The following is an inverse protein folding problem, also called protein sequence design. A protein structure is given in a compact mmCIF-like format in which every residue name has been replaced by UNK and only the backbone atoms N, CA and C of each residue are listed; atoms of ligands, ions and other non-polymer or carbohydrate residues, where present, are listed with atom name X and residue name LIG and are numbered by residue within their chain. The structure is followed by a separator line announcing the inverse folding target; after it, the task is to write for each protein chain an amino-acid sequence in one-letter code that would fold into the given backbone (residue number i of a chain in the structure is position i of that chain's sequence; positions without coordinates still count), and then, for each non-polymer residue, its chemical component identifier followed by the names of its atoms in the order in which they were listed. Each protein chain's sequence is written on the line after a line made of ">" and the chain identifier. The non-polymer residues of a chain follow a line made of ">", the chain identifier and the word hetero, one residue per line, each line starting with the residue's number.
data_IF_711162699721
#
_entry.id   IF_711162699721
#
_cell.length_a   1.000
_cell.length_b   1.000
_cell.length_c   1.000
_cell.angle_alpha   90.00
_cell.angle_beta   90.00
_cell.angle_gamma   90.00
#
_symmetry.space_group_name_H-M   'P 1'
#
loop_
_entity.id
_entity.type
_entity.pdbx_description
1 polymer ?
#
# COMPACT_ATOMS: atom_id res chain seq x y z
N UNK A 1 -20.60 7.14 26.65
CA UNK A 1 -19.22 7.83 26.80
C UNK A 1 -18.53 8.75 26.45
N UNK A 2 -18.82 8.63 24.47
CA UNK A 2 -18.34 9.66 23.78
C UNK A 2 -19.36 10.80 24.15
N UNK A 3 -20.55 11.14 23.71
CA UNK A 3 -21.74 12.15 23.88
C UNK A 3 -20.96 12.89 25.52
N UNK A 4 -20.81 12.44 26.50
CA UNK A 4 -20.23 12.86 27.46
C UNK A 4 -19.37 13.45 27.89
N UNK A 5 -17.77 13.26 26.77
CA UNK A 5 -16.51 13.70 26.71
C UNK A 5 -16.78 14.85 25.74
N UNK A 6 -17.81 14.87 24.94
CA UNK A 6 -18.17 16.02 24.30
C UNK A 6 -19.20 16.97 24.91
N UNK A 7 -19.59 16.68 25.87
CA UNK A 7 -20.21 17.37 26.81
C UNK A 7 -19.60 18.43 27.70
N UNK A 8 -18.33 17.90 27.89
CA UNK A 8 -17.09 18.56 28.34
C UNK A 8 -16.34 18.93 27.53
N UNK A 9 -16.47 19.46 26.26
CA UNK A 9 -15.96 19.63 25.26
C UNK A 9 -14.05 18.94 24.75
N UNK A 10 -14.42 17.66 25.12
CA UNK A 10 -13.59 16.65 24.63
C UNK A 10 -13.58 16.40 23.29
N UNK A 11 -13.33 16.87 22.20
CA UNK A 11 -14.21 16.46 20.61
C UNK A 11 -13.49 15.62 19.62
N UNK A 12 -12.17 15.04 20.39
CA UNK A 12 -11.56 14.07 19.72
C UNK A 12 -11.84 12.99 20.69
N UNK A 13 -11.50 11.21 20.06
CA UNK A 13 -11.34 10.08 20.58
C UNK A 13 -10.67 9.36 19.84
N UNK A 14 -9.48 8.55 20.85
CA UNK A 14 -9.38 7.67 19.88
C UNK A 14 -9.96 5.90 20.57
N UNK A 15 -9.92 5.08 19.40
CA UNK A 15 -10.57 3.90 20.12
C UNK A 15 -9.30 2.88 19.71
N UNK A 16 -8.73 2.25 20.73
CA UNK A 16 -7.66 1.05 20.88
C UNK A 16 -8.20 -0.24 21.06
N UNK A 17 -8.68 -1.03 20.02
CA UNK A 17 -9.15 -2.41 20.13
C UNK A 17 -8.07 -2.96 18.90
N UNK A 18 -7.51 -2.99 18.72
CA UNK A 18 -5.93 -3.72 18.01
C UNK A 18 -6.55 -3.89 16.78
N UNK A 19 -7.24 -3.14 15.77
CA UNK A 19 -6.82 -3.52 14.70
C UNK A 19 -8.72 -4.62 14.01
N UNK A 20 -9.08 -4.69 14.97
CA UNK A 20 -10.27 -6.40 15.46
C UNK A 20 -11.60 -5.95 14.90
N UNK A 21 -11.96 -6.55 13.76
CA UNK A 21 -13.24 -6.14 13.18
C UNK A 21 -14.57 -6.60 14.55
N UNK A 22 -15.52 -5.78 13.87
CA UNK A 22 -16.97 -5.98 14.51
C UNK A 22 -17.59 -6.77 13.59
N UNK A 23 -18.51 -7.74 14.18
CA UNK A 23 -19.72 -8.60 13.24
C UNK A 23 -20.85 -7.77 13.08
N UNK A 24 -21.19 -6.94 12.14
CA UNK A 24 -22.85 -6.63 11.78
C UNK A 24 -23.61 -7.35 11.26
N UNK A 25 -23.75 -8.53 12.27
CA UNK A 25 -24.80 -9.76 11.64
C UNK A 25 -23.35 -10.28 11.39
N UNK A 26 -23.67 -11.47 9.98
CA UNK A 26 -22.74 -11.95 9.34
C UNK A 26 -21.62 -11.55 8.59
N UNK A 27 -21.60 -10.10 8.51
CA UNK A 27 -20.41 -9.35 7.76
C UNK A 27 -19.10 -9.18 8.65
N UNK A 28 -17.77 -9.16 8.79
CA UNK A 28 -16.77 -8.43 9.61
C UNK A 28 -16.89 -7.33 9.12
N UNK A 29 -16.86 -6.01 10.03
CA UNK A 29 -16.33 -4.51 9.45
C UNK A 29 -15.37 -4.31 10.11
N UNK A 30 -14.42 -3.53 9.48
CA UNK A 30 -13.41 -2.91 9.92
C UNK A 30 -13.03 -1.83 10.96
N UNK A 31 -12.07 -1.31 12.01
CA UNK A 31 -12.76 -0.48 12.64
C UNK A 31 -13.04 0.72 12.32
N UNK A 32 -12.25 1.27 11.23
CA UNK A 32 -12.60 2.29 10.11
C UNK A 32 -14.09 2.76 9.68
N UNK A 33 -14.71 1.60 9.76
CA UNK A 33 -16.16 1.73 9.29
C UNK A 33 -17.25 1.18 10.28
N UNK A 34 -17.05 0.93 11.68
CA UNK A 34 -18.10 0.60 13.04
C UNK A 34 -17.65 1.34 13.87
N UNK A 35 -16.00 1.95 13.68
CA UNK A 35 -16.10 3.03 14.57
C UNK A 35 -16.39 4.90 14.63
N UNK A 36 -16.76 5.15 13.23
CA UNK A 36 -16.68 6.37 13.04
C UNK A 36 -18.16 6.96 13.86
N UNK A 37 -19.26 6.49 14.26
CA UNK A 37 -20.42 6.97 15.03
C UNK A 37 -20.10 7.31 16.67
N UNK A 38 -18.77 6.72 17.27
CA UNK A 38 -18.27 7.24 18.36
C UNK A 38 -16.87 7.13 18.52
N UNK A 39 -15.98 7.55 17.42
CA UNK A 39 -15.06 8.63 17.71
C UNK A 39 -14.10 8.59 16.37
N UNK A 40 -13.45 9.65 16.86
CA UNK A 40 -12.45 10.41 15.70
C UNK A 40 -11.22 9.54 15.18
N UNK A 41 -10.67 8.61 15.75
CA UNK A 41 -9.58 8.02 15.04
C UNK A 41 -9.63 6.54 15.74
N UNK A 42 -8.96 5.35 15.20
CA UNK A 42 -9.06 4.16 15.63
C UNK A 42 -7.47 3.91 15.33
N UNK A 43 -7.24 2.11 16.22
CA UNK A 43 -6.25 1.80 15.61
C UNK A 43 -6.34 0.65 14.52
N UNK A 44 -5.59 0.87 13.59
CA UNK A 44 -5.36 0.09 12.57
C UNK A 44 -4.96 -1.75 12.91
N UNK A 45 -4.05 -1.55 14.21
CA UNK A 45 -3.49 -3.01 14.56
C UNK A 45 -3.16 -2.94 15.75
N UNK A 46 -2.63 -4.29 16.18
CA UNK A 46 -2.64 -4.70 17.26
C UNK A 46 -0.88 -3.36 17.84
N UNK A 47 -0.30 -4.04 18.87
CA UNK A 47 0.76 -3.07 19.37
C UNK A 47 1.97 -3.14 18.55
N UNK A 48 2.87 -1.85 18.14
CA UNK A 48 3.66 -2.29 17.61
C UNK A 48 5.00 -2.64 18.48
N UNK A 49 5.87 -3.14 17.53
CA UNK A 49 7.29 -3.88 18.46
C UNK A 49 8.20 -2.98 17.70
N UNK A 50 9.37 -2.81 18.63
CA UNK A 50 10.63 -1.92 17.56
C UNK A 50 11.47 -3.00 16.43
N UNK A 51 10.91 -3.64 15.23
CA UNK A 51 11.57 -3.72 14.36
C UNK A 51 10.87 -3.88 13.19
N UNK A 52 11.48 -3.74 12.13
CA UNK A 52 11.06 -3.73 10.81
C UNK A 52 10.09 -3.81 10.41
N UNK A 53 10.24 -5.95 10.51
CA UNK A 53 8.36 -6.53 10.15
C UNK A 53 7.68 -5.67 10.56
N UNK A 54 7.58 -5.11 11.79
CA UNK A 54 6.38 -4.84 12.37
C UNK A 54 6.13 -3.45 11.83
N UNK A 55 6.97 -2.86 11.25
CA UNK A 55 6.50 -0.97 10.46
C UNK A 55 5.86 -1.68 9.33
N UNK A 56 6.50 -2.70 8.46
CA UNK A 56 5.63 -2.87 7.46
C UNK A 56 4.57 -3.90 7.56
N UNK A 57 4.37 -4.54 8.40
CA UNK A 57 3.09 -5.34 9.13
C UNK A 57 2.20 -4.10 9.06
N UNK A 58 2.25 -2.85 10.06
CA UNK A 58 0.97 -1.80 10.50
C UNK A 58 1.06 -1.46 9.11
N UNK A 59 1.96 -0.83 8.44
CA UNK A 59 1.75 -0.18 6.96
C UNK A 59 0.67 -1.52 6.13
N UNK A 60 1.09 -2.64 5.45
CA UNK A 60 0.38 -3.21 5.34
C UNK A 60 -1.34 -2.83 5.49
N UNK A 61 -1.32 -3.16 6.88
CA UNK A 61 -2.79 -3.09 7.65
C UNK A 61 -3.68 -1.44 7.25
N UNK A 62 -3.03 -0.57 7.21
CA UNK A 62 -3.51 0.08 6.96
C UNK A 62 -3.55 0.65 5.37
N UNK A 63 -3.33 -0.04 4.49
CA UNK A 63 -3.07 0.29 3.36
C UNK A 63 -4.83 0.02 2.79
N UNK A 64 -5.38 -0.82 2.88
CA UNK A 64 -6.62 -1.35 2.93
C UNK A 64 -7.79 0.09 2.67
N UNK A 65 -7.08 0.82 4.54
CA UNK A 65 -7.94 2.01 4.88
C UNK A 65 -7.53 3.17 3.94
N UNK A 66 -6.59 3.77 3.46
CA UNK A 66 -6.69 4.58 2.57
C UNK A 66 -6.68 4.27 1.57
N UNK A 67 -7.05 3.78 0.60
CA UNK A 67 -7.35 3.10 -0.60
C UNK A 67 -8.88 3.15 -0.49
N UNK A 68 -9.72 2.78 0.60
CA UNK A 68 -11.27 2.49 0.61
C UNK A 68 -11.35 3.94 1.00
N UNK A 69 -10.75 5.24 1.21
CA UNK A 69 -10.88 6.31 1.47
C UNK A 69 -12.05 6.17 3.05
N UNK A 70 -11.76 5.74 3.92
CA UNK A 70 -11.83 5.47 5.32
C UNK A 70 -10.85 6.37 5.99
N UNK A 71 -9.51 6.89 5.91
CA UNK A 71 -8.77 7.48 6.82
C UNK A 71 -8.68 9.03 6.31
N UNK A 72 -8.97 10.22 7.08
CA UNK A 72 -8.93 11.37 6.88
C UNK A 72 -9.60 12.02 8.26
N UNK A 73 -10.12 13.60 8.16
CA UNK A 73 -10.53 14.59 8.43
C UNK A 73 -12.12 13.89 9.37
N UNK A 74 -11.79 13.59 10.93
CA UNK A 74 -12.78 12.60 11.81
C UNK A 74 -12.83 11.39 11.65
N UNK A 75 -12.00 10.62 10.95
CA UNK A 75 -11.72 9.20 11.12
C UNK A 75 -10.43 8.50 10.77
N UNK A 76 -9.71 9.24 11.38
CA UNK A 76 -8.04 8.76 11.82
C UNK A 76 -7.10 7.47 11.70
N UNK A 77 -6.71 6.93 10.83
CA UNK A 77 -6.34 5.93 11.38
C UNK A 77 -5.12 6.07 12.37
N UNK A 78 -5.05 5.30 13.20
CA UNK A 78 -3.36 5.51 14.07
C UNK A 78 -3.31 3.57 13.88
N UNK A 79 -1.60 4.05 13.45
CA UNK A 79 -0.65 2.79 13.25
C UNK A 79 0.21 2.85 14.51
N UNK A 80 -0.68 3.34 15.72
CA UNK A 80 0.23 3.04 16.81
C UNK A 80 1.41 4.05 17.21
N UNK A 81 1.95 3.44 18.45
CA UNK A 81 3.27 4.47 18.75
C UNK A 81 4.21 4.80 17.95
N UNK A 82 5.16 5.71 18.13
CA UNK A 82 6.57 6.14 16.99
C UNK A 82 7.44 5.20 17.88
N UNK A 83 8.64 4.60 17.31
CA UNK A 83 9.78 3.29 17.83
C UNK A 83 11.02 4.18 17.48
N UNK A 84 10.76 5.61 16.93
CA UNK A 84 11.87 6.59 17.04
C UNK A 84 12.17 6.95 17.87
N UNK A 85 14.15 6.29 17.90
CA UNK A 85 15.07 6.55 18.84
C UNK A 85 14.71 5.70 20.13
N UNK A 86 13.75 4.59 20.20
CA UNK A 86 14.09 2.98 20.74
C UNK A 86 15.01 2.12 19.81
N UNK A 87 15.61 1.14 21.22
CA UNK A 87 16.68 0.11 19.95
C UNK A 87 15.99 -0.55 19.13
N UNK A 88 16.42 -1.02 17.95
CA UNK A 88 15.87 -2.33 17.26
C UNK A 88 16.06 -1.88 15.90
N UNK A 89 15.25 -0.42 15.67
CA UNK A 89 15.19 -0.24 13.98
C UNK A 89 16.87 0.53 14.02
N UNK A 90 17.60 0.25 12.60
CA UNK A 90 18.78 1.05 12.41
C UNK A 90 18.20 2.71 11.56
N UNK A 91 19.23 3.72 11.90
CA UNK A 91 18.37 4.85 11.81
C UNK A 91 17.79 5.23 10.40
N UNK A 92 18.23 4.82 9.00
CA UNK A 92 17.16 4.39 7.79
C UNK A 92 15.71 4.21 7.86
N UNK A 93 15.33 3.18 8.94
CA UNK A 93 14.57 2.30 9.34
C UNK A 93 13.52 3.32 9.72
N UNK A 94 13.72 3.65 11.17
CA UNK A 94 13.17 4.69 11.89
C UNK A 94 12.98 6.51 11.28
N UNK A 95 13.53 6.51 10.08
CA UNK A 95 13.27 7.21 8.91
C UNK A 95 11.82 6.77 8.15
N UNK A 96 11.97 6.25 7.67
CA UNK A 96 10.96 5.64 6.37
C UNK A 96 9.87 5.01 7.54
N UNK A 97 10.29 4.73 8.78
CA UNK A 97 9.00 4.41 9.75
C UNK A 97 8.00 5.73 9.86
N UNK A 98 8.93 6.78 10.05
CA UNK A 98 8.38 8.46 10.73
C UNK A 98 7.87 8.68 9.32
N UNK A 99 8.43 8.60 8.24
CA UNK A 99 7.40 9.43 6.99
C UNK A 99 6.52 8.34 6.92
N UNK A 100 6.53 6.99 6.68
CA UNK A 100 4.92 6.48 6.52
C UNK A 100 3.70 6.55 7.59
N UNK A 101 4.84 7.04 8.73
CA UNK A 101 3.14 7.36 9.72
C UNK A 101 2.57 8.83 9.62
N UNK A 102 3.96 9.70 8.94
CA UNK A 102 3.23 11.31 9.00
C UNK A 102 2.86 11.47 7.60
N UNK A 103 2.87 10.82 6.64
CA UNK A 103 2.41 10.96 5.27
C UNK A 103 0.79 9.84 5.33
N UNK A 104 1.34 9.01 6.23
CA UNK A 104 -0.21 8.21 5.93
C UNK A 104 -1.23 8.89 6.78
N UNK A 105 -1.04 10.00 7.91
CA UNK A 105 -1.71 11.16 8.61
C UNK A 105 -2.13 9.94 9.68
N UNK A 106 -0.91 9.25 10.17
CA UNK A 106 -1.26 8.73 11.53
C UNK A 106 -0.79 9.60 12.54
N UNK A 107 -1.54 9.42 13.62
CA UNK A 107 -1.28 9.82 15.21
C UNK A 107 -0.06 9.80 15.29
N UNK A 108 0.71 10.69 15.09
CA UNK A 108 2.11 10.68 15.67
C UNK A 108 2.90 10.88 17.34
N UNK A 109 2.24 9.71 17.93
CA UNK A 109 2.68 9.47 19.59
C UNK A 109 4.32 9.21 19.69
N UNK A 110 4.64 10.17 20.26
CA UNK A 110 5.88 9.71 20.60
C UNK A 110 6.10 8.50 21.99
N UNK A 111 6.88 7.44 21.05
CA UNK A 111 7.13 6.16 22.01
C UNK A 111 8.31 5.97 23.11
N UNK A 112 9.26 6.88 22.70
CA UNK A 112 10.70 7.17 23.59
C UNK A 112 11.19 7.81 24.72
N UNK A 113 12.01 7.64 25.37
CA UNK A 113 12.25 8.69 26.63
C UNK A 113 12.92 9.61 26.59
N UNK A 114 11.95 10.32 26.01
CA UNK A 114 12.33 12.28 25.99
C UNK A 114 13.60 12.42 26.31
N UNK A 115 13.86 12.21 27.75
CA UNK A 115 14.64 13.20 28.60
C UNK A 115 15.82 12.57 28.00
N UNK A 116 16.65 11.30 27.23
CA UNK A 116 17.11 10.63 26.95
C UNK A 116 17.44 10.70 25.26
N UNK A 117 16.44 11.10 24.30
CA UNK A 117 16.47 10.99 23.21
C UNK A 117 17.76 11.31 22.53
N UNK A 118 18.22 10.39 21.43
CA UNK A 118 19.35 11.46 20.73
C UNK A 118 18.86 12.42 19.66
N UNK A 119 20.50 13.17 19.35
CA UNK A 119 20.29 13.83 18.44
C UNK A 119 19.50 13.54 16.79
N UNK A 120 19.49 12.35 16.89
CA UNK A 120 19.41 12.28 15.36
C UNK A 120 18.14 11.64 15.45
N UNK A 121 17.62 10.84 16.67
CA UNK A 121 16.05 10.39 16.32
C UNK A 121 15.14 11.63 17.03
N UNK A 122 15.65 12.93 17.57
CA UNK A 122 15.06 14.15 17.39
C UNK A 122 14.69 14.97 16.40
N UNK A 123 16.01 14.95 15.50
CA UNK A 123 16.37 15.53 13.98
C UNK A 123 15.10 14.80 12.94
N UNK A 124 14.67 13.23 13.31
CA UNK A 124 13.36 13.16 12.58
C UNK A 124 11.88 13.51 13.37
N UNK A 125 12.13 12.61 14.42
CA UNK A 125 10.60 13.44 14.73
C UNK A 125 10.21 15.22 14.69
N UNK A 126 11.39 16.27 14.87
CA UNK A 126 11.55 16.95 14.36
C UNK A 126 11.24 17.74 12.76
N UNK A 127 11.25 16.68 12.08
CA UNK A 127 11.30 17.37 10.75
C UNK A 127 9.91 17.83 9.85
N UNK A 128 9.95 19.31 9.91
CA UNK A 128 9.06 20.24 10.06
C UNK A 128 8.25 19.65 8.67
N UNK A 129 8.87 19.32 7.69
CA UNK A 129 8.45 18.93 6.15
C UNK A 129 7.45 17.73 6.44
N UNK A 130 7.95 16.53 6.72
CA UNK A 130 7.09 15.71 7.16
C UNK A 130 5.46 15.98 8.39
N UNK A 131 5.79 17.05 9.58
CA UNK A 131 5.09 17.24 10.03
C UNK A 131 4.13 18.23 9.88
N UNK A 132 4.38 19.12 8.84
CA UNK A 132 3.61 19.61 7.71
C UNK A 132 2.74 18.71 6.79
N UNK A 133 3.04 18.02 6.28
CA UNK A 133 2.50 17.18 5.27
C UNK A 133 1.39 16.08 6.53
N UNK A 134 1.65 15.71 7.55
CA UNK A 134 0.48 15.21 8.64
C UNK A 134 -0.49 16.05 9.36
N UNK A 135 0.01 17.50 9.65
CA UNK A 135 -0.77 18.16 9.52
C UNK A 135 -1.22 19.07 8.21
N UNK A 136 -1.45 18.44 7.48
CA UNK A 136 -2.14 19.63 6.04
C UNK A 136 -3.56 19.35 6.14
N UNK A 137 -3.90 20.37 5.82
CA UNK A 137 -5.35 21.03 6.19
C UNK A 137 -6.47 19.90 5.08
N UNK A 138 -6.16 19.43 3.49
CA UNK A 138 -6.91 18.62 3.63
C UNK A 138 -6.96 17.16 3.96
N UNK A 139 -6.35 16.89 4.52
CA UNK A 139 -6.35 15.43 5.44
C UNK A 139 -6.38 14.14 4.32
N UNK A 140 -5.97 14.36 3.36
CA UNK A 140 -6.10 13.64 2.40
C UNK A 140 -4.49 12.23 3.00
N UNK A 141 -4.13 10.91 3.20
CA UNK A 141 -3.35 10.09 3.07
C UNK A 141 -2.32 10.08 1.76
N UNK A 142 -1.46 9.67 2.05
CA UNK A 142 -0.98 9.05 0.77
C UNK A 142 -1.32 7.47 0.50
N UNK A 143 -1.84 7.32 -0.43
CA UNK A 143 -2.02 6.00 -0.82
C UNK A 143 -0.96 5.07 -2.01
N UNK A 144 -0.74 3.67 -1.65
CA UNK A 144 -0.08 3.37 -2.43
C UNK A 144 -0.69 3.54 -3.93
N UNK A 145 0.46 3.94 -4.90
CA UNK A 145 0.57 4.27 -6.07
C UNK A 145 1.08 2.30 -7.15
N UNK A 146 2.03 2.18 -6.57
CA UNK A 146 2.48 1.00 -7.24
C UNK A 146 3.27 0.03 -6.04
N UNK A 147 3.30 -0.83 -6.09
CA UNK A 147 4.65 -1.69 -5.82
C UNK A 147 5.24 -2.75 -6.36
N UNK A 148 6.55 -2.76 -6.48
CA UNK A 148 7.41 -3.41 -6.84
C UNK A 148 7.98 -4.39 -5.55
N UNK A 149 7.69 -5.50 -5.27
CA UNK A 149 7.78 -6.53 -4.64
C UNK A 149 9.48 -6.78 -4.40
N UNK A 150 9.54 -6.97 -2.96
CA UNK A 150 11.40 -7.04 -3.00
C UNK A 150 12.21 -6.08 -3.05
N UNK A 151 11.65 -4.95 -3.50
CA UNK A 151 11.85 -3.34 -4.31
C UNK A 151 11.78 -2.32 -3.49
N UNK A 152 10.81 -2.22 -3.68
CA UNK A 152 9.81 -0.66 -3.13
C UNK A 152 8.75 -0.34 -3.21
N UNK A 153 7.58 -0.02 -2.50
CA UNK A 153 6.63 0.55 -2.89
C UNK A 153 6.64 2.30 -2.95
N UNK A 154 5.94 2.31 -3.66
CA UNK A 154 5.24 4.18 -4.14
C UNK A 154 4.49 4.11 -3.65
N UNK A 155 4.31 5.60 -2.88
CA UNK A 155 2.87 6.08 -2.58
C UNK A 155 2.75 7.45 -2.85
N UNK A 156 1.40 8.27 -3.25
CA UNK A 156 0.90 9.62 -3.23
C UNK A 156 0.27 9.82 -2.94
N UNK A 157 0.23 10.78 -2.52
CA UNK A 157 -1.01 11.45 -2.16
C UNK A 157 -1.48 12.92 -2.12
N UNK A 158 -2.87 13.98 -2.34
CA UNK A 158 -2.64 15.15 -2.58
C UNK A 158 -2.60 15.78 -0.91
N UNK A 159 -2.33 17.33 -1.29
CA UNK A 159 -2.23 18.21 -0.25
C UNK A 159 -2.97 19.55 -0.61
N UNK A 160 -3.22 20.30 0.43
CA UNK A 160 -4.21 21.37 0.63
C UNK A 160 -3.28 22.31 -0.59
N UNK A 161 -4.07 23.19 -1.68
CA UNK A 161 -3.11 24.02 -2.32
C UNK A 161 -2.88 23.65 -3.57
N UNK A 162 -3.16 21.83 -4.07
CA UNK A 162 -2.87 21.07 -5.18
C UNK A 162 -0.86 20.75 -4.88
N UNK A 163 -0.34 20.94 -3.91
CA UNK A 163 0.48 20.35 -3.87
C UNK A 163 0.81 18.23 -3.95
N UNK A 164 1.45 17.82 -3.93
CA UNK A 164 1.39 16.11 -3.61
C UNK A 164 2.69 16.07 -3.42
N UNK A 165 2.27 14.74 -2.12
CA UNK A 165 2.90 14.22 -1.01
C UNK A 165 3.67 12.97 -1.54
N UNK A 166 4.82 12.17 -1.75
CA UNK A 166 5.22 11.52 -2.68
C UNK A 166 5.98 10.62 -1.78
N UNK A 167 5.81 9.46 -1.31
CA UNK A 167 6.59 8.44 -0.42
C UNK A 167 7.16 7.45 -1.33
N UNK A 168 8.37 7.47 -1.48
CA UNK A 168 8.76 5.59 -1.97
C UNK A 168 10.17 4.64 -0.26
N UNK A 169 9.46 3.92 -0.26
CA UNK A 169 9.77 3.08 0.42
C UNK A 169 10.94 1.98 0.35
N UNK A 170 12.10 1.79 0.14
CA UNK A 170 12.55 0.21 -0.10
C UNK A 170 12.20 -0.96 1.03
N UNK A 171 11.95 -1.72 0.19
CA UNK A 171 11.51 -3.03 0.99
C UNK A 171 12.89 -4.03 1.04
N UNK A 172 13.79 -3.69 0.62
CA UNK A 172 15.29 -4.62 0.35
C UNK A 172 16.17 -4.44 1.35
N UNK A 173 16.80 -5.62 1.51
CA UNK A 173 17.61 -5.71 2.31
C UNK A 173 19.31 -5.40 2.16
N UNK A 174 19.35 -4.42 0.68
CA UNK A 174 20.47 -4.15 0.21
C UNK A 174 20.40 -2.78 -0.19
N UNK A 175 21.44 -1.77 -0.51
CA UNK A 175 21.17 -0.49 -1.06
C UNK A 175 20.89 -0.42 -2.01
N UNK A 176 19.62 0.17 -2.36
CA UNK A 176 18.89 0.28 -3.44
C UNK A 176 18.51 2.27 -4.03
N UNK A 177 18.99 2.33 -5.47
CA UNK A 177 18.50 3.20 -6.62
C UNK A 177 17.48 3.63 -6.50
N UNK A 178 15.96 4.53 -5.51
CA UNK A 178 14.69 4.78 -5.79
C UNK A 178 14.98 5.95 -7.05
N UNK A 179 14.02 5.53 -8.04
CA UNK A 179 13.63 6.29 -9.16
C UNK A 179 12.13 6.46 -9.28
N UNK A 180 11.73 7.38 -9.44
CA UNK A 180 10.56 8.03 -10.09
C UNK A 180 10.49 8.95 -11.09
N UNK A 181 9.65 8.52 -12.34
CA UNK A 181 9.06 9.44 -13.31
C UNK A 181 7.84 10.17 -12.89
N UNK A 182 8.02 11.44 -12.77
CA UNK A 182 6.63 12.10 -12.52
C UNK A 182 5.07 11.75 -13.43
N UNK A 183 5.51 11.41 -14.49
CA UNK A 183 4.29 10.81 -15.26
C UNK A 183 3.83 9.88 -14.98
N UNK A 184 4.54 8.42 -13.94
CA UNK A 184 3.82 7.63 -13.22
C UNK A 184 2.55 8.32 -12.43
N UNK A 185 2.73 9.47 -11.44
CA UNK A 185 1.88 10.18 -11.32
C UNK A 185 1.07 10.96 -12.25
N UNK A 186 0.90 11.35 -13.22
CA UNK A 186 0.34 11.63 -14.13
C UNK A 186 0.60 13.49 -14.18
N UNK A 187 1.96 13.88 -14.21
CA UNK A 187 2.58 15.26 -13.22
C UNK A 187 3.57 15.03 -14.85
N UNK A 188 3.56 16.17 -15.52
CA UNK A 188 4.40 16.66 -16.87
C UNK A 188 5.81 16.69 -16.33
N UNK A 189 5.70 17.95 -15.17
CA UNK A 189 6.75 18.01 -13.95
C UNK A 189 6.04 18.74 -13.05
N UNK A 190 7.33 19.27 -11.80
CA UNK A 190 6.75 19.76 -10.38
C UNK A 190 8.51 20.48 -9.94
N UNK A 191 8.26 21.30 -8.92
CA UNK A 191 9.06 21.29 -8.28
C UNK A 191 9.64 20.84 -7.00
N UNK A 192 10.40 19.39 -6.79
CA UNK A 192 10.78 18.60 -5.89
C UNK A 192 11.34 18.97 -4.86
N UNK A 193 10.84 19.17 -3.40
CA UNK A 193 11.79 19.34 -2.66
C UNK A 193 11.84 17.88 -1.95
N UNK A 194 13.13 17.50 -1.51
CA UNK A 194 13.51 16.50 -0.32
C UNK A 194 13.41 16.65 1.00
N UNK A 195 12.29 16.21 1.62
CA UNK A 195 11.80 16.10 2.89
C UNK A 195 13.08 15.77 4.22
N UNK A 196 14.08 14.96 3.39
CA UNK A 196 15.02 14.50 4.63
C UNK A 196 16.38 15.39 4.83
N UNK A 197 16.76 15.63 6.20
CA UNK A 197 17.07 17.37 6.86
C UNK A 197 18.42 17.98 6.11
N UNK A 198 19.13 16.94 5.07
CA UNK A 198 20.46 17.51 4.54
C UNK A 198 20.43 17.72 3.58
N UNK A 199 19.33 17.58 2.47
CA UNK A 199 19.58 17.86 1.13
C UNK A 199 17.69 18.84 0.97
N UNK A 200 17.64 20.13 1.89
CA UNK A 200 16.67 20.72 1.24
C UNK A 200 17.62 22.02 -0.56
N UNK A 201 17.04 20.47 -1.05
CA UNK A 201 17.47 21.19 -2.82
C UNK A 201 15.99 20.96 -3.00
N UNK A 202 15.40 22.24 -3.30
CA UNK A 202 14.04 22.05 -4.42
C UNK A 202 14.67 21.72 -5.67
N UNK A 203 14.50 21.11 -6.91
CA UNK A 203 14.76 20.64 -7.67
C UNK A 203 13.52 21.69 -8.85
N UNK A 204 13.51 22.50 -8.95
CA UNK A 204 12.38 23.20 -10.27
C UNK A 204 12.27 22.70 -11.42
N UNK A 205 11.01 22.28 -11.59
CA UNK A 205 10.27 21.98 -13.19
C UNK A 205 11.56 20.59 -13.58
N UNK A 206 11.41 19.84 -12.62
CA UNK A 206 11.64 18.50 -12.84
C UNK A 206 10.73 17.39 -13.50
N UNK A 207 11.12 16.57 -14.10
CA UNK A 207 9.71 15.59 -14.15
C UNK A 207 9.85 14.05 -13.78
N UNK A 208 11.39 14.13 -13.00
CA UNK A 208 11.37 13.05 -11.85
C UNK A 208 12.11 13.25 -11.30
N UNK A 209 12.57 12.31 -9.97
CA UNK A 209 13.61 12.02 -9.02
C UNK A 209 13.99 11.08 -8.46
N UNK A 210 15.41 10.62 -8.67
CA UNK A 210 16.35 9.15 -7.78
C UNK A 210 17.08 9.91 -7.13
N UNK A 211 17.02 8.83 -5.65
CA UNK A 211 18.10 8.86 -5.11
C UNK A 211 18.65 7.70 -4.35
N UNK A 212 20.11 7.39 -4.01
CA UNK A 212 20.14 5.99 -3.79
C UNK A 212 19.68 5.84 -2.23
N UNK A 213 19.42 5.00 -1.57
CA UNK A 213 19.11 4.82 0.01
C UNK A 213 19.72 3.48 0.69
N UNK A 214 19.63 3.62 1.99
CA UNK A 214 20.22 2.05 2.61
C UNK A 214 19.19 1.39 1.99
N UNK A 215 19.68 -0.02 2.82
CA UNK A 215 18.50 -0.72 3.43
C UNK A 215 17.16 -0.44 3.69
N UNK A 216 15.98 -0.64 3.84
CA UNK A 216 14.57 -0.36 4.26
C UNK A 216 14.46 1.32 4.04
N UNK A 217 15.65 2.19 3.92
CA UNK A 217 15.30 3.47 3.44
C UNK A 217 14.44 4.07 2.31
N UNK A 218 14.01 5.30 2.92
CA UNK A 218 13.14 6.05 2.09
C UNK A 218 13.63 7.36 1.48
N UNK A 219 12.70 7.61 0.35
CA UNK A 219 12.74 8.91 -0.47
C UNK A 219 11.13 9.83 -0.09
N UNK A 220 11.20 10.47 0.58
CA UNK A 220 9.73 11.32 1.04
C UNK A 220 9.68 13.10 0.13
N UNK A 221 9.44 13.15 -0.79
CA UNK A 221 8.89 14.35 -1.42
C UNK A 221 7.94 14.99 -1.08
N UNK A 222 7.96 16.47 -1.56
CA UNK A 222 7.04 17.59 -1.25
C UNK A 222 6.81 17.79 -2.88
N UNK A 223 5.84 17.23 -3.87
CA UNK A 223 5.58 18.31 -5.17
C UNK A 223 4.79 19.25 -5.36
N UNK A 224 5.40 20.61 -5.85
CA UNK A 224 4.43 21.95 -6.20
C UNK A 224 4.83 22.44 -7.24
N UNK A 225 3.79 23.29 -7.54
CA UNK A 225 4.06 24.00 -8.76
C UNK A 225 3.89 22.62 -9.85
N UNK A 226 2.76 22.06 -9.28
CA UNK A 226 2.20 20.68 -10.04
C UNK A 226 1.94 21.13 -11.92
N UNK A 227 2.36 20.54 -12.73
CA UNK A 227 2.17 20.55 -13.90
C UNK A 227 1.31 19.45 -14.35
N UNK A 228 0.34 18.92 -14.61
CA UNK A 228 -0.65 17.58 -15.13
C UNK A 228 -0.19 17.14 -16.52
N UNK A 229 0.19 15.85 -16.50
CA UNK A 229 0.54 15.84 -18.02
C UNK A 229 -0.91 15.65 -18.60
N UNK A 230 -0.95 16.46 -19.90
CA UNK A 230 -2.14 15.84 -20.98
C UNK A 230 -1.87 14.34 -21.10
N UNK A 231 -3.01 13.83 -20.82
CA UNK A 231 -2.80 12.43 -20.65
C UNK A 231 -4.73 12.06 -21.58
N UNK A 232 -4.40 11.13 -22.41
CA UNK A 232 -5.64 10.36 -22.45
C UNK A 232 -6.02 9.36 -22.36
N UNK A 233 -7.37 8.64 -21.59
CA UNK A 233 -7.48 7.74 -20.64
C UNK A 233 -7.45 6.70 -21.37
N UNK A 234 -6.67 5.27 -21.02
CA UNK A 234 -6.39 4.12 -21.73
C UNK A 234 -7.94 3.83 -21.72
N UNK A 235 -7.78 3.39 -22.67
CA UNK A 235 -8.50 2.32 -22.88
C UNK A 235 -8.50 0.82 -22.50
N UNK A 236 -9.10 0.41 -21.72
CA UNK A 236 -8.68 -0.69 -20.91
C UNK A 236 -9.05 -2.22 -20.84
N UNK A 237 -8.92 -3.24 -21.01
CA UNK A 237 -9.03 -4.64 -21.30
C UNK A 237 -9.41 -5.46 -19.87
N UNK A 238 -10.40 -5.69 -19.62
CA UNK A 238 -10.51 -6.61 -18.22
C UNK A 238 -10.65 -8.47 -18.56
N UNK A 239 -9.96 -8.72 -17.75
CA UNK A 239 -9.87 -10.33 -18.13
C UNK A 239 -10.20 -11.05 -16.52
N UNK A 240 -11.67 -11.49 -16.62
CA UNK A 240 -12.13 -12.35 -15.34
C UNK A 240 -11.38 -14.01 -14.50
N UNK A 241 -10.46 -13.80 -13.55
CA UNK A 241 -10.35 -14.36 -13.08
C UNK A 241 -10.87 -15.97 -13.19
N UNK A 242 -12.04 -16.09 -13.39
CA UNK A 242 -13.09 -16.89 -13.34
C UNK A 242 -13.53 -17.63 -14.70
N UNK A 243 -13.11 -16.74 -15.68
CA UNK A 243 -13.01 -17.13 -16.93
C UNK A 243 -11.56 -17.95 -17.59
N UNK A 244 -10.71 -17.72 -16.61
CA UNK A 244 -9.56 -18.52 -16.56
C UNK A 244 -9.48 -20.30 -16.60
N UNK A 245 -8.54 -20.56 -17.18
CA UNK A 245 -7.81 -22.28 -16.77
C UNK A 245 -7.36 -22.45 -15.33
N UNK A 246 -8.41 -23.44 -14.65
CA UNK A 246 -8.14 -23.84 -13.11
C UNK A 246 -6.81 -25.35 -13.12
N UNK A 247 -5.83 -25.28 -12.42
CA UNK A 247 -5.04 -26.65 -12.16
C UNK A 247 -5.17 -26.52 -10.72
N UNK A 248 -5.27 -28.18 -10.34
CA UNK A 248 -4.75 -28.54 -8.84
C UNK A 248 -6.36 -27.92 -7.81
N UNK A 249 -6.24 -27.66 -6.68
CA UNK A 249 -6.84 -26.80 -5.79
C UNK A 249 -7.71 -25.67 -6.34
N UNK A 250 -7.09 -24.80 -7.07
CA UNK A 250 -7.77 -23.86 -7.27
C UNK A 250 -9.51 -23.84 -7.50
N UNK A 251 -10.20 -23.03 -6.96
CA UNK A 251 -11.67 -22.61 -7.17
C UNK A 251 -13.02 -21.76 -6.89
N UNK A 252 -13.41 -21.86 -7.88
CA UNK A 252 -14.12 -20.41 -8.53
C UNK A 252 -15.13 -20.67 -7.25
N UNK A 253 -15.52 -19.39 -6.36
CA UNK A 253 -16.32 -18.83 -5.24
C UNK A 253 -17.09 -17.96 -5.30
N UNK A 254 -17.75 -18.12 -4.60
CA UNK A 254 -19.06 -16.47 -4.74
C UNK A 254 -18.46 -15.64 -4.18
N UNK A 255 -18.61 -14.09 -4.71
CA UNK A 255 -18.30 -13.09 -4.11
C UNK A 255 -19.05 -12.16 -4.89
N UNK A 256 -20.04 -11.66 -3.90
CA UNK A 256 -20.83 -10.38 -4.18
C UNK A 256 -20.22 -9.65 -4.58
N UNK A 257 -19.30 -8.99 -3.75
CA UNK A 257 -18.37 -7.54 -4.05
C UNK A 257 -17.51 -7.78 -5.17
N UNK A 258 -17.29 -8.82 -5.95
CA UNK A 258 -16.25 -9.36 -6.99
C UNK A 258 -17.07 -8.42 -7.80
N UNK A 259 -16.46 -8.10 -9.32
CA UNK A 259 -16.80 -8.10 -10.62
C UNK A 259 -18.18 -8.22 -11.11
N UNK A 260 -17.42 -9.76 -11.35
CA UNK A 260 -18.60 -10.68 -11.81
C UNK A 260 -19.45 -11.85 -10.75
N UNK A 261 -19.39 -11.30 -10.06
CA UNK A 261 -20.32 -11.72 -8.74
C UNK A 261 -19.14 -13.29 -8.20
N UNK A 262 -17.88 -13.32 -8.80
CA UNK A 262 -17.17 -14.91 -8.83
C UNK A 262 -15.86 -14.26 -8.61
N UNK A 263 -14.94 -14.95 -7.80
CA UNK A 263 -13.62 -14.76 -7.73
C UNK A 263 -12.91 -16.37 -7.81
N UNK A 264 -11.35 -16.40 -7.88
CA UNK A 264 -10.66 -17.60 -8.14
C UNK A 264 -10.10 -17.34 -6.42
N UNK A 265 -9.54 -18.69 -5.90
CA UNK A 265 -9.02 -18.76 -4.78
C UNK A 265 -8.68 -19.97 -4.55
N UNK A 266 -8.16 -20.17 -3.45
CA UNK A 266 -7.56 -21.80 -3.06
C UNK A 266 -6.17 -22.33 -3.78
N UNK A 267 -5.20 -20.93 -4.23
CA UNK A 267 -4.26 -21.13 -4.98
C UNK A 267 -2.77 -21.26 -4.16
N UNK A 268 -2.08 -22.43 -4.18
CA UNK A 268 -1.27 -22.89 -3.50
C UNK A 268 0.30 -22.84 -4.54
N UNK A 269 1.10 -23.60 -3.85
CA UNK A 269 2.20 -23.77 -4.68
C UNK A 269 2.30 -24.71 -5.90
N UNK A 270 1.13 -25.58 -5.70
CA UNK A 270 0.56 -26.67 -6.76
C UNK A 270 -0.74 -26.54 -7.05
N UNK A 271 -1.54 -24.88 -7.04
CA UNK A 271 -2.99 -24.37 -7.89
C UNK A 271 -2.87 -23.04 -8.26
N UNK A 272 -3.23 -23.28 -9.46
CA UNK A 272 -3.01 -21.92 -10.29
C UNK A 272 -4.29 -21.64 -10.89
N UNK A 273 -4.81 -20.55 -11.64
CA UNK A 273 -5.48 -19.76 -12.28
C UNK A 273 -4.68 -19.05 -13.34
N UNK A 274 -4.84 -19.53 -14.70
CA UNK A 274 -3.94 -19.31 -16.03
C UNK A 274 -5.57 -18.07 -16.55
N UNK A 275 -4.96 -16.72 -16.98
CA UNK A 275 -5.81 -15.98 -17.54
C UNK A 275 -5.41 -15.97 -19.06
N UNK A 276 -6.28 -16.06 -20.08
CA UNK A 276 -5.61 -16.22 -21.63
C UNK A 276 -5.96 -14.71 -22.40
N UNK A 277 -5.10 -15.04 -23.39
CA UNK A 277 -6.46 -13.71 -24.67
C UNK A 277 -5.24 -12.35 -24.25
N UNK A 278 -4.67 -12.30 -23.03
CA UNK A 278 -4.50 -11.22 -22.84
C UNK A 278 -3.22 -10.17 -23.98
N UNK A 279 -3.98 -9.02 -24.19
CA UNK A 279 -2.96 -8.29 -25.34
C UNK A 279 -2.91 -6.97 -24.75
N UNK A 280 -1.43 -6.71 -24.80
CA UNK A 280 -0.23 -5.62 -24.54
C UNK A 280 0.34 -5.18 -25.61
N UNK A 281 0.68 -3.97 -26.13
CA UNK A 281 1.51 -3.23 -26.35
C UNK A 281 3.28 -3.81 -26.13
N UNK A 282 3.47 -3.67 -24.75
CA UNK A 282 4.94 -3.89 -24.19
C UNK A 282 5.22 -5.47 -23.67
N UNK A 283 6.42 -5.55 -23.98
CA UNK A 283 6.99 -6.69 -22.97
C UNK A 283 6.90 -6.70 -21.76
N UNK A 284 6.87 -5.55 -21.17
CA UNK A 284 7.00 -5.05 -19.84
C UNK A 284 5.64 -4.24 -19.21
N UNK A 285 5.07 -4.44 -18.70
CA UNK A 285 3.66 -3.86 -18.69
C UNK A 285 3.34 -3.65 -16.94
N UNK A 286 2.79 -2.66 -16.96
CA UNK A 286 1.26 -2.60 -15.69
C UNK A 286 0.25 -3.51 -15.61
N UNK A 287 0.10 -4.38 -14.68
CA UNK A 287 -1.15 -5.24 -14.38
C UNK A 287 -1.84 -4.67 -13.20
N UNK A 288 -3.23 -4.69 -13.50
CA UNK A 288 -3.75 -3.97 -12.08
C UNK A 288 -4.23 -5.49 -11.59
N UNK A 289 -4.10 -5.52 -10.42
CA UNK A 289 -5.30 -6.90 -9.59
C UNK A 289 -6.39 -5.90 -9.24
N UNK A 290 -7.42 -6.31 -9.32
CA UNK A 290 -8.50 -6.73 -8.57
C UNK A 290 -8.60 -7.98 -7.96
N UNK A 291 -8.39 -7.80 -6.20
CA UNK A 291 -8.32 -9.09 -5.50
C UNK A 291 -8.78 -9.06 -4.22
N UNK A 292 -9.19 -10.07 -3.19
CA UNK A 292 -9.56 -10.48 -1.88
C UNK A 292 -8.15 -10.88 -1.24
N UNK A 293 -7.57 -10.11 -0.01
CA UNK A 293 -7.01 -10.73 1.22
C UNK A 293 -7.67 -10.05 2.47
N UNK A 294 -8.67 -10.96 3.38
CA UNK A 294 -9.16 -10.87 3.97
C UNK A 294 -7.91 -11.67 5.59
N UNK A 295 -7.01 -12.26 5.52
CA UNK A 295 -6.13 -12.99 5.65
C UNK A 295 -5.48 -12.37 7.05
N UNK A 296 -6.14 -11.82 8.08
CA UNK A 296 -5.41 -10.68 9.28
C UNK A 296 -4.68 -11.61 9.78
N UNK A 297 -3.39 -11.14 10.64
CA UNK A 297 -2.83 -11.87 11.76
C UNK A 297 -3.17 -10.69 12.69
N UNK A 298 -3.68 -10.75 13.73
CA UNK A 298 -3.82 -10.17 14.88
C UNK A 298 -2.98 -9.54 16.37
N UNK A 299 -2.02 -10.38 15.91
CA UNK A 299 -0.52 -10.44 17.22
C UNK A 299 0.84 -10.39 16.03
N UNK A 300 1.54 -9.23 16.28
CA UNK A 300 2.97 -8.92 15.88
C UNK A 300 4.10 -9.95 15.52
N UNK A 301 3.29 -11.36 15.96
CA UNK A 301 4.48 -12.34 15.32
C UNK A 301 3.85 -13.30 14.59
N UNK A 302 2.82 -13.10 14.26
CA UNK A 302 1.69 -14.23 13.10
C UNK A 302 1.85 -13.72 11.92
N UNK A 303 1.83 -12.79 10.98
CA UNK A 303 2.06 -12.24 9.82
C UNK A 303 2.79 -11.16 9.45
N UNK A 304 2.87 -11.05 7.61
CA UNK A 304 3.11 -9.37 7.66
C UNK A 304 1.94 -9.00 7.00
N UNK A 305 0.81 -9.46 7.00
CA UNK A 305 -0.74 -8.86 6.70
C UNK A 305 -0.55 -8.49 5.16
N UNK A 306 0.04 -9.51 4.71
CA UNK A 306 0.09 -9.71 3.52
C UNK A 306 -0.32 -11.01 2.92
N UNK A 307 -0.71 -11.30 1.46
CA UNK A 307 -0.54 -12.77 0.67
C UNK A 307 0.30 -12.65 -0.50
N UNK A 308 1.55 -13.63 -0.43
CA UNK A 308 1.97 -13.63 -1.98
C UNK A 308 1.57 -14.48 -2.63
N UNK A 309 1.46 -14.10 -3.70
CA UNK A 309 1.49 -14.93 -5.12
C UNK A 309 2.56 -14.90 -5.81
N UNK A 310 2.67 -16.12 -6.80
CA UNK A 310 3.47 -16.21 -7.68
C UNK A 310 3.40 -16.04 -9.03
N UNK A 311 3.51 -14.98 -9.89
CA UNK A 311 2.93 -14.19 -11.34
C UNK A 311 3.69 -14.69 -11.96
N UNK A 312 3.13 -15.67 -13.34
CA UNK A 312 4.10 -16.01 -14.06
C UNK A 312 3.47 -15.58 -15.54
N UNK A 313 4.28 -14.83 -16.57
CA UNK A 313 3.61 -14.25 -17.75
C UNK A 313 4.03 -15.31 -18.73
N UNK A 314 3.21 -15.80 -20.00
CA UNK A 314 3.84 -17.01 -20.91
C UNK A 314 4.76 -18.20 -20.04
N UNK A 315 4.44 -18.69 -19.20
CA UNK A 315 5.02 -19.25 -18.59
C UNK A 315 6.57 -19.16 -18.33
N UNK A 316 6.95 -18.22 -18.35
CA UNK A 316 8.47 -17.60 -17.44
C UNK A 316 8.70 -17.75 -16.57
N UNK A 317 9.44 -17.16 -16.14
CA UNK A 317 9.99 -17.04 -14.61
C UNK A 317 8.90 -16.56 -14.14
N UNK A 318 8.46 -16.95 -12.42
CA UNK A 318 7.51 -16.54 -11.53
C UNK A 318 7.92 -15.14 -10.93
N UNK A 319 7.34 -13.81 -10.97
CA UNK A 319 7.34 -12.74 -9.67
C UNK A 319 6.68 -13.27 -8.44
N UNK A 320 7.44 -13.15 -7.55
CA UNK A 320 6.80 -13.04 -6.34
C UNK A 320 6.04 -11.51 -6.06
N UNK A 321 4.63 -11.82 -5.37
CA UNK A 321 3.96 -10.08 -5.43
C UNK A 321 3.34 -10.23 -4.22
N UNK A 322 3.67 -9.49 -2.78
CA UNK A 322 2.84 -9.24 -2.33
C UNK A 322 2.09 -8.60 -2.17
N UNK A 323 0.53 -9.13 -1.65
CA UNK A 323 -0.95 -8.66 -1.99
C UNK A 323 -1.16 -8.00 -0.70
N UNK A 324 -0.58 -6.75 -0.12
CA UNK A 324 -2.02 -6.05 1.10
C UNK A 324 -3.16 -6.86 1.54
N UNK A 325 -3.56 -6.22 2.49
CA UNK A 325 -4.96 -6.79 4.03
C UNK A 325 -6.01 -5.88 2.52
N UNK A 326 -7.50 -6.18 1.98
CA UNK A 326 -8.14 -5.27 1.21
C UNK A 326 -9.35 -5.35 2.25
N UNK A 327 -9.11 -5.67 3.58
CA UNK A 327 -10.32 -5.11 4.25
C UNK A 327 -10.70 -7.12 5.15
N UNK A 328 -11.59 -7.21 5.67
CA UNK A 328 -12.05 -7.80 6.22
C UNK A 328 -13.29 -9.02 5.66
N UNK A 329 -13.88 -8.78 5.03
CA UNK A 329 -14.81 -9.41 4.60
C UNK A 329 -14.52 -10.23 3.29
N UNK A 330 -14.31 -11.51 3.16
CA UNK A 330 -13.76 -12.19 1.95
C UNK A 330 -14.53 -12.24 0.96
N UNK A 331 -15.72 -12.37 1.05
CA UNK A 331 -16.48 -11.64 -0.19
C UNK A 331 -16.95 -10.74 -0.67
N UNK A 332 -17.09 -9.20 0.35
CA UNK A 332 -17.06 -8.09 -0.26
C UNK A 332 -15.71 -6.94 -0.39
N UNK A 333 -14.99 -6.83 0.77
CA UNK A 333 -13.81 -6.14 0.18
C UNK A 333 -12.76 -6.35 -0.62
N UNK A 334 -13.01 -6.20 -1.84
CA UNK A 334 -12.05 -6.24 -2.97
C UNK A 334 -11.65 -5.15 -3.07
N UNK A 335 -10.33 -5.04 -3.33
CA UNK A 335 -9.17 -3.95 -3.73
C UNK A 335 -9.18 -4.02 -4.93
N UNK A 336 -9.28 -2.89 -5.78
CA UNK A 336 -9.48 -2.76 -7.24
C UNK A 336 -8.00 -1.54 -7.61
N UNK A 337 -7.71 -2.15 -8.93
CA UNK A 337 -6.96 -1.84 -9.80
C UNK A 337 -4.64 -1.37 -8.92
N UNK A 338 -5.29 -2.85 -7.93
CA UNK A 338 -3.72 -2.64 -7.25
C UNK A 338 -2.64 -3.38 -8.62
N UNK A 339 -1.88 -1.92 -8.73
CA UNK A 339 -0.90 -2.03 -9.85
C UNK A 339 0.74 -2.93 -9.34
N UNK A 340 0.72 -4.36 -10.20
CA UNK A 340 1.86 -4.72 -10.56
C UNK A 340 2.70 -4.65 -11.52
N UNK A 341 3.84 -4.27 -11.71
CA UNK A 341 4.95 -4.66 -13.08
C UNK A 341 5.11 -5.91 -13.46
N UNK A 342 4.99 -6.39 -14.46
CA UNK A 342 5.04 -8.02 -15.53
C UNK A 342 5.88 -7.91 -16.05
N UNK A 343 6.61 -8.42 -16.41
CA UNK A 343 7.63 -8.77 -17.90
C UNK A 343 7.45 -10.48 -18.22
N UNK A 344 7.69 -9.94 -19.62
CA UNK A 344 8.03 -11.55 -20.39
C UNK A 344 6.73 -11.32 -21.56
N UNK A 345 6.03 -10.27 -21.71
CA UNK A 345 5.01 -10.06 -22.26
C UNK A 345 5.06 -10.48 -24.12
N UNK A 346 4.55 -11.34 -24.91
CA UNK A 346 4.46 -10.97 -26.37
C UNK A 346 3.98 -9.86 -26.88
N UNK A 347 4.26 -8.54 -27.34
CA UNK A 347 3.92 -7.55 -27.45
C UNK A 347 3.00 -7.56 -29.04
N UNK A 348 2.84 -8.74 -29.52
CA UNK A 348 2.38 -8.67 -30.64
C UNK A 348 1.35 -9.31 -30.76
N UNK A 349 1.95 -10.86 -29.69
CA UNK A 349 0.69 -12.06 -29.47
C UNK A 349 -0.77 -11.57 -28.59
N UNK A 350 -0.73 -13.13 -28.39
CA UNK A 350 -1.82 -13.40 -26.83
C UNK A 350 -0.71 -13.59 -26.13
N UNK A 351 -1.25 -13.10 -24.54
CA UNK A 351 -0.50 -13.47 -23.55
C UNK A 351 -1.34 -14.33 -22.69
N UNK A 352 -0.83 -15.20 -21.86
CA UNK A 352 -1.39 -16.14 -20.75
C UNK A 352 -0.73 -15.51 -19.38
N UNK A 353 -1.32 -14.95 -18.15
CA UNK A 353 -1.11 -14.78 -16.84
C UNK A 353 -1.52 -16.15 -16.10
N UNK A 354 -0.01 -16.36 -15.54
CA UNK A 354 -0.50 -17.80 -13.97
C UNK A 354 -0.39 -17.22 -12.91
N UNK A 355 -1.35 -17.73 -11.91
CA UNK A 355 -0.93 -16.78 -10.63
C UNK A 355 -1.07 -18.31 -9.76
N UNK A 356 -0.18 -18.18 -8.68
CA UNK A 356 -0.40 -19.57 -7.69
C UNK A 356 0.05 -18.78 -6.44
N UNK A 357 -0.04 -19.81 -5.41
CA UNK A 357 0.32 -19.66 -4.19
C UNK A 357 1.73 -20.01 -4.34
N UNK A 358 2.38 -19.03 -3.30
CA UNK A 358 3.62 -19.49 -3.22
C UNK A 358 4.68 -20.42 -2.79
N UNK A 359 5.48 -20.95 -3.89
CA UNK A 359 5.97 -22.02 -3.93
C UNK A 359 7.40 -22.53 -2.53
N UNK A 360 7.33 -21.33 -1.52
CA UNK A 360 8.37 -21.64 -0.51
C UNK A 360 7.52 -22.13 0.78
N UNK A 361 8.10 -23.00 1.48
CA UNK A 361 7.07 -23.08 2.89
C UNK A 361 7.15 -21.17 3.41
N UNK A 362 5.43 -21.20 4.32
CA UNK A 362 5.68 -20.11 4.79
C UNK A 362 6.74 -19.36 5.14
N UNK A 363 7.61 -18.39 4.65
CA UNK A 363 8.84 -17.35 4.66
C UNK A 363 8.20 -16.61 5.95
N UNK A 364 8.62 -17.11 7.56
CA UNK A 364 7.88 -16.07 8.38
C UNK A 364 6.52 -15.55 8.44
N UNK A 365 5.88 -16.88 8.64
CA UNK A 365 4.50 -16.55 8.93
C UNK A 365 3.20 -16.06 8.19
N UNK A 366 3.95 -15.98 6.51
CA UNK A 366 2.92 -15.59 5.73
C UNK A 366 2.10 -16.84 5.28
N UNK A 367 1.32 -17.16 4.66
CA UNK A 367 0.03 -17.73 4.39
C UNK A 367 0.96 -18.72 3.06
N UNK A 368 0.38 -19.99 2.97
CA UNK A 368 0.52 -20.68 1.79
C UNK A 368 -0.31 -20.61 0.93
N UNK A 369 -1.44 -19.75 1.15
CA UNK A 369 -2.35 -19.15 -0.11
C UNK A 369 -1.73 -17.97 -0.51
N UNK A 370 -1.97 -18.08 -2.05
CA UNK A 370 -2.02 -16.94 -2.25
C UNK A 370 -3.48 -15.60 -2.17
N UNK A 371 -3.54 -14.88 -2.43
CA UNK A 371 -4.52 -14.10 -2.76
C UNK A 371 -6.09 -14.62 -3.56
N UNK A 372 -7.29 -14.37 -3.18
CA UNK A 372 -8.36 -14.73 -3.95
C UNK A 372 -8.36 -13.48 -5.27
N UNK A 373 -8.17 -13.83 -6.52
CA UNK A 373 -8.12 -13.21 -7.49
C UNK A 373 -9.77 -12.42 -8.41
N UNK A 374 -10.20 -11.37 -8.38
CA UNK A 374 -11.58 -11.62 -8.84
C UNK A 374 -11.20 -11.28 -10.81
N UNK A 375 -10.10 -10.35 -11.08
CA UNK A 375 -9.86 -10.08 -11.83
C UNK A 375 -8.45 -9.51 -12.55
N UNK A 376 -8.05 -9.45 -13.70
CA UNK A 376 -6.81 -8.21 -14.18
C UNK A 376 -7.31 -7.65 -14.66
N UNK A 377 -6.91 -6.19 -15.26
CA UNK A 377 -6.98 -5.66 -16.17
C UNK A 377 -5.77 -4.70 -16.57
N UNK A 378 -5.25 -4.51 -18.11
CA UNK A 378 -4.28 -4.00 -18.80
C UNK A 378 -4.83 -3.03 -19.79
N UNK A 379 -3.96 -2.39 -20.14
CA UNK A 379 -3.98 -1.36 -21.16
C UNK A 379 -4.36 -2.05 -22.58
N UNK A 380 -5.18 -1.67 -23.45
CA UNK A 380 -5.83 -2.37 -24.16
C UNK A 380 -4.00 -2.60 -25.38
N UNK A 381 -3.82 -3.52 -26.57
CA UNK A 381 -3.28 -3.73 -26.60
C UNK A 381 -2.45 -2.77 -28.21
N UNK A 382 -3.29 -2.06 -28.27
CA UNK A 382 -2.92 -0.85 -28.92
C UNK A 382 -2.70 0.16 -29.24
N UNK A 383 -2.93 0.62 -27.41
CA UNK A 383 -2.66 1.76 -26.87
C UNK A 383 -1.25 1.89 -25.90
N UNK A 384 -0.29 2.52 -25.55
CA UNK A 384 0.55 2.75 -24.75
C UNK A 384 -0.47 3.16 -23.28
N UNK A 385 0.27 2.78 -22.25
CA UNK A 385 -0.79 2.67 -20.82
C UNK A 385 -0.15 4.10 -20.66
N UNK A 386 -1.09 5.30 -20.17
CA UNK A 386 -0.96 6.75 -20.35
C UNK A 386 -0.86 6.95 -18.37
N UNK A 387 0.45 7.61 -18.47
CA UNK A 387 0.23 8.59 -16.98
C UNK A 387 -0.95 8.44 -15.92
N UNK A 388 -0.80 7.54 -14.92
CA UNK A 388 -2.47 7.82 -14.46
C UNK A 388 -2.36 8.95 -13.18
#
# INVERSE_FOLDING_TARGET
>A
MWEALQDVGIEEMLICQWGTPYLNGSTPEGPAEWTPPISTSFRVSDDISNSWPNVERIANENIHVNLRGLNGPGNWSDMDMLEVGNEGLTLEEQKSHFALWAMSKSTLMIGTNVAEISDAAKGILMNEGLLAINQDDLGEPIKIVQRYSNDHDLYAGPLAGGDVAVLMVDSSNASNTLALEFSKLGIESADATDLWSNKKQTLCNVSGYNATVAPHGSVALRLSNVKLARVTKPELSYYGAASGSLDGSAAIQDCPGCSEGKKVGYLTANSSVTIHGIRTSQTTSNVRFDYVNCDVGYLADQKPNYRTAAVSVNGGAAQMVNFPLTGYAWTLDVLTDFLVELSGFDAEGENSITISGPSMQAAEGNSEYGPDIDRIVVVAGDEEEPCL
#
